data_IF_963142674342
#
_entry.id   IF_963142674342
#
_cell.length_a   1.000
_cell.length_b   1.000
_cell.length_c   1.000
_cell.angle_alpha   90.00
_cell.angle_beta   90.00
_cell.angle_gamma   90.00
#
_symmetry.space_group_name_H-M   'P 1'
#
loop_
_entity.id
_entity.type
_entity.pdbx_description
1 polymer ?
#
# COMPACT_ATOMS: atom_id res chain seq x y z
N UNK A 1 13.22 11.78 10.78
CA UNK A 1 11.88 12.73 11.25
C UNK A 1 10.36 12.39 10.91
N UNK A 2 9.62 12.37 10.69
CA UNK A 2 8.13 11.86 10.61
C UNK A 2 7.94 12.28 8.91
N UNK A 3 7.73 11.55 8.09
CA UNK A 3 7.49 11.72 6.56
C UNK A 3 5.73 12.05 7.17
N UNK A 4 5.71 13.66 6.33
CA UNK A 4 4.50 13.92 5.35
C UNK A 4 3.62 13.39 4.92
N UNK A 5 2.79 13.18 4.05
CA UNK A 5 2.38 12.74 2.60
C UNK A 5 2.71 13.51 1.21
N UNK A 6 3.28 14.48 1.67
CA UNK A 6 3.17 15.57 0.23
C UNK A 6 4.89 14.68 0.16
N UNK A 7 5.47 14.47 0.66
CA UNK A 7 6.80 14.07 -0.07
C UNK A 7 6.89 12.15 -0.10
N UNK A 8 5.74 11.86 -0.42
CA UNK A 8 5.64 10.62 -0.63
C UNK A 8 4.96 10.33 -1.76
N UNK A 9 5.82 9.10 -2.49
CA UNK A 9 5.39 9.23 -3.62
C UNK A 9 5.11 7.78 -4.11
N UNK A 10 4.07 7.40 -5.25
CA UNK A 10 3.57 5.83 -5.40
C UNK A 10 4.72 5.01 -5.19
N UNK A 11 5.01 3.98 -4.92
CA UNK A 11 5.60 2.88 -4.99
C UNK A 11 6.82 2.95 -3.25
N UNK A 12 7.24 3.80 -2.72
CA UNK A 12 6.96 4.09 -1.89
C UNK A 12 7.15 3.22 -0.58
N UNK A 13 7.70 2.36 -0.19
CA UNK A 13 7.94 1.20 0.99
C UNK A 13 7.73 2.10 2.42
N UNK A 14 6.92 2.43 3.20
CA UNK A 14 6.77 2.70 4.37
C UNK A 14 5.98 2.25 5.57
N UNK A 15 6.69 2.61 6.81
CA UNK A 15 6.44 1.61 8.02
C UNK A 15 5.39 2.83 8.75
N UNK A 16 3.90 2.10 9.00
CA UNK A 16 3.37 3.24 9.63
C UNK A 16 2.95 2.73 11.18
N UNK A 17 3.56 3.87 12.00
CA UNK A 17 3.96 2.44 13.74
C UNK A 17 2.62 3.55 14.43
N UNK A 18 1.87 2.36 15.12
CA UNK A 18 0.58 2.72 15.98
C UNK A 18 -0.45 2.65 15.05
N UNK A 19 -0.67 2.30 14.42
CA UNK A 19 -1.61 2.22 13.22
C UNK A 19 -3.10 1.61 13.44
N UNK A 20 -3.66 2.09 13.61
CA UNK A 20 -5.16 1.85 14.38
C UNK A 20 -6.10 0.64 13.39
N UNK A 21 -5.81 -0.14 13.62
CA UNK A 21 -6.40 -0.88 13.01
C UNK A 21 -7.98 -1.54 13.41
N UNK A 22 -8.76 -1.18 12.94
CA UNK A 22 -10.32 -1.16 12.92
C UNK A 22 -10.91 -2.62 13.13
N UNK A 23 -10.46 -3.63 13.36
CA UNK A 23 -10.75 -5.23 13.49
C UNK A 23 -9.70 -5.74 14.79
N UNK A 24 -9.40 -5.13 15.69
CA UNK A 24 -8.65 -5.69 16.26
C UNK A 24 -8.01 -5.14 17.69
N UNK A 25 -9.00 -4.30 17.99
CA UNK A 25 -9.36 -3.40 19.48
C UNK A 25 -7.96 -2.58 19.52
N UNK A 26 -7.50 -1.74 20.63
CA UNK A 26 -6.95 -1.22 21.37
C UNK A 26 -5.27 -1.68 21.26
N UNK A 27 -5.20 -2.69 20.32
CA UNK A 27 -3.51 -2.73 19.97
C UNK A 27 -3.17 -2.09 18.83
N UNK A 28 -2.68 -0.89 19.00
CA UNK A 28 -1.78 -0.16 18.18
C UNK A 28 -0.95 -0.99 17.42
N UNK A 29 -0.55 -1.45 15.93
CA UNK A 29 0.37 -2.19 15.49
C UNK A 29 1.78 -1.25 14.52
N UNK A 30 2.49 -1.36 14.78
CA UNK A 30 3.71 -0.70 13.35
C UNK A 30 3.15 -1.67 12.04
N UNK A 31 2.92 -1.14 10.78
CA UNK A 31 2.64 -2.11 9.77
C UNK A 31 3.50 -1.24 8.37
N UNK A 32 3.47 -2.55 8.11
CA UNK A 32 4.35 -2.04 6.59
C UNK A 32 3.80 -2.29 5.70
N UNK A 33 3.63 -1.13 4.56
CA UNK A 33 3.08 -0.87 3.78
C UNK A 33 3.64 0.01 2.47
N UNK A 34 2.89 -0.27 1.36
CA UNK A 34 3.24 0.10 -0.22
C UNK A 34 2.19 1.37 -0.33
N UNK A 35 2.68 2.57 -0.52
CA UNK A 35 2.13 3.63 -1.14
C UNK A 35 1.98 4.01 -2.17
N UNK A 36 0.43 4.26 -2.62
CA UNK A 36 -0.25 3.96 -3.98
C UNK A 36 -0.61 5.10 -4.73
N UNK A 37 -0.61 6.42 -3.60
CA UNK A 37 -1.08 7.61 -3.96
C UNK A 37 -1.99 7.98 -3.11
N UNK A 38 -2.72 9.57 -3.50
CA UNK A 38 -4.23 10.01 -2.90
C UNK A 38 -4.89 10.88 -3.96
N UNK A 39 -5.83 11.53 -3.74
CA UNK A 39 -6.80 11.57 -4.29
C UNK A 39 -6.21 13.29 -4.92
N UNK A 40 -6.67 13.83 -5.98
CA UNK A 40 -6.77 14.98 -6.16
C UNK A 40 -6.71 16.24 -4.98
N UNK A 41 -5.75 17.42 -4.57
CA UNK A 41 -5.91 18.35 -3.74
C UNK A 41 -7.37 19.22 -3.69
N UNK A 42 -7.81 18.76 -4.75
CA UNK A 42 -9.11 19.20 -4.96
C UNK A 42 -10.66 18.63 -4.11
N UNK A 43 -10.51 17.00 -4.17
CA UNK A 43 -11.16 16.58 -3.38
C UNK A 43 -11.13 16.70 -2.12
N UNK A 44 -12.34 16.47 -1.61
CA UNK A 44 -12.81 16.46 -0.10
C UNK A 44 -13.88 16.06 0.36
N UNK A 45 -12.86 15.27 1.45
CA UNK A 45 -12.05 14.43 1.75
C UNK A 45 -11.19 14.34 1.30
N UNK A 46 -9.59 14.34 1.30
CA UNK A 46 -8.71 13.92 -0.19
C UNK A 46 -8.54 12.36 0.69
N UNK A 47 -8.70 11.03 0.06
CA UNK A 47 -7.98 9.81 0.85
C UNK A 47 -6.88 9.38 0.05
N UNK A 48 -6.08 8.70 0.64
CA UNK A 48 -4.58 8.04 0.69
C UNK A 48 -5.17 6.56 0.21
N UNK A 49 -4.08 5.84 -0.20
CA UNK A 49 -4.40 4.57 -1.29
C UNK A 49 -2.71 4.03 -1.02
N UNK A 50 -2.97 3.07 -0.05
CA UNK A 50 -2.15 2.30 0.35
C UNK A 50 -2.29 0.69 0.03
N UNK A 51 -1.28 0.02 -0.30
CA UNK A 51 -1.35 -1.56 0.08
C UNK A 51 -0.59 -1.97 1.62
N UNK A 52 -1.86 -2.96 2.08
CA UNK A 52 -0.46 -3.42 3.22
C UNK A 52 0.12 -4.71 3.14
N UNK A 53 1.21 -4.49 4.30
CA UNK A 53 1.79 -6.24 3.83
C UNK A 53 1.71 -7.14 5.11
N UNK A 54 2.44 -8.71 5.23
CA UNK A 54 1.71 -9.33 6.76
C UNK A 54 3.12 -10.23 6.74
N UNK A 55 3.31 -9.65 8.11
CA UNK A 55 4.35 -11.35 8.28
C UNK A 55 4.24 -12.54 8.98
N UNK A 56 2.77 -12.36 8.58
CA UNK A 56 1.71 -13.52 9.06
C UNK A 56 2.05 -14.93 7.77
N UNK A 57 2.79 -15.50 7.58
CA UNK A 57 3.83 -16.72 6.45
C UNK A 57 2.61 -17.74 6.54
N UNK A 58 2.18 -18.03 7.82
CA UNK A 58 1.53 -19.13 8.32
C UNK A 58 0.04 -19.37 7.67
N UNK A 59 -0.63 -17.87 7.23
CA UNK A 59 -1.77 -17.92 6.28
C UNK A 59 -1.86 -18.07 5.40
N UNK A 60 -0.53 -18.31 4.47
CA UNK A 60 -0.30 -18.74 2.99
C UNK A 60 0.18 -20.42 3.10
N UNK A 61 0.64 -20.94 3.86
CA UNK A 61 1.22 -22.10 3.85
C UNK A 61 -0.48 -23.19 3.79
N UNK A 62 0.15 -24.34 3.22
CA UNK A 62 -0.85 -25.15 2.99
C UNK A 62 -1.98 -25.57 4.26
N UNK A 63 -3.12 -26.13 4.56
CA UNK A 63 -3.89 -25.70 5.01
C UNK A 63 -4.39 -24.37 6.02
N UNK A 64 -3.47 -23.24 5.86
CA UNK A 64 -3.84 -21.84 6.04
C UNK A 64 -4.86 -20.77 5.82
N UNK A 65 -5.51 -19.70 5.99
CA UNK A 65 -6.71 -19.44 5.90
C UNK A 65 -6.32 -18.88 4.04
N UNK A 66 -5.38 -18.52 3.74
CA UNK A 66 -5.31 -17.48 3.00
C UNK A 66 -4.59 -18.56 1.78
N UNK A 67 -4.47 -20.11 1.62
CA UNK A 67 -3.44 -20.95 1.30
C UNK A 67 -3.64 -20.70 -0.44
N UNK A 68 -4.90 -19.95 -0.57
CA UNK A 68 -5.35 -20.17 -2.24
C UNK A 68 -4.79 -18.92 -3.13
N UNK A 69 -4.56 -18.14 -1.52
CA UNK A 69 -4.07 -16.38 -2.42
C UNK A 69 -3.03 -16.26 -3.10
N UNK A 70 -3.16 -15.72 -4.14
CA UNK A 70 -1.93 -14.67 -4.93
C UNK A 70 -0.85 -13.69 -4.24
N UNK A 71 0.26 -14.34 -3.63
CA UNK A 71 1.19 -12.85 -3.10
C UNK A 71 2.67 -12.50 -3.63
N UNK A 72 3.39 -11.40 -3.11
CA UNK A 72 4.17 -11.46 -3.45
C UNK A 72 5.08 -11.42 -2.15
N UNK A 73 5.75 -12.06 -2.17
CA UNK A 73 7.26 -11.85 -0.90
C UNK A 73 8.05 -10.74 -1.33
N UNK A 74 8.22 -10.16 -0.42
CA UNK A 74 9.08 -9.09 -0.11
C UNK A 74 10.39 -10.30 0.90
N UNK A 75 11.76 -10.33 0.90
CA UNK A 75 12.85 -10.84 2.02
C UNK A 75 12.92 -9.43 2.67
N UNK A 76 13.68 -9.79 4.14
CA UNK A 76 13.87 -9.14 4.70
C UNK A 76 15.12 -7.68 4.48
N UNK A 77 15.53 -7.55 4.40
CA UNK A 77 16.48 -6.12 3.72
C UNK A 77 16.53 -5.72 1.81
N UNK A 78 14.69 -6.20 1.63
CA UNK A 78 14.46 -6.30 0.37
C UNK A 78 13.64 -4.30 0.68
N UNK A 79 14.41 -3.87 -0.33
CA UNK A 79 13.29 -2.53 -0.31
C UNK A 79 13.22 -2.15 0.64
N UNK A 80 13.36 -1.79 1.63
CA UNK A 80 13.46 -1.23 3.50
C UNK A 80 13.09 -2.32 4.46
N UNK A 81 12.71 -2.89 3.95
CA UNK A 81 11.78 -3.99 4.57
C UNK A 81 12.22 -4.92 5.92
N UNK A 82 12.30 -4.57 7.32
CA UNK A 82 12.71 -5.36 8.15
C UNK A 82 12.71 -6.55 8.92
N UNK A 83 11.44 -6.95 8.18
CA UNK A 83 10.98 -8.05 8.35
C UNK A 83 10.37 -8.71 6.78
N UNK A 84 10.83 -9.98 6.66
CA UNK A 84 10.08 -10.81 5.46
C UNK A 84 8.51 -10.27 5.79
N UNK A 85 8.38 -9.75 4.54
CA UNK A 85 6.58 -9.47 4.01
C UNK A 85 6.16 -10.12 3.05
N UNK A 86 4.51 -10.27 3.02
CA UNK A 86 3.81 -10.87 2.33
C UNK A 86 3.13 -9.65 1.81
N UNK A 87 2.74 -8.74 0.50
CA UNK A 87 1.73 -8.64 -0.17
C UNK A 87 0.74 -9.44 -0.68
N UNK A 88 -0.31 -9.58 -0.18
CA UNK A 88 -1.56 -10.11 -0.44
C UNK A 88 -2.49 -9.75 -1.86
N UNK A 89 -2.34 -9.86 -3.16
CA UNK A 89 -2.63 -9.72 -3.67
C UNK A 89 -4.40 -9.67 -4.16
N UNK A 90 -5.30 -10.79 -3.36
CA UNK A 90 -6.61 -10.35 -2.92
C UNK A 90 -6.74 -9.89 -2.29
N UNK A 91 -5.98 -8.98 -0.93
CA UNK A 91 -6.79 -7.98 -0.49
C UNK A 91 -6.78 -6.64 -1.25
N UNK A 92 -7.90 -6.22 -0.81
CA UNK A 92 -8.03 -4.66 -1.23
C UNK A 92 -7.05 -3.81 -0.64
N UNK A 93 -6.65 -2.89 -1.66
CA UNK A 93 -6.04 -1.80 -0.87
C UNK A 93 -6.79 -0.30 -0.19
N UNK A 94 -6.05 -0.50 1.09
CA UNK A 94 -6.81 0.64 1.84
C UNK A 94 -7.22 1.89 0.76
N UNK A 95 -8.16 2.49 1.26
CA UNK A 95 -8.96 3.44 0.28
C UNK A 95 -10.46 4.28 1.16
N UNK A 96 -9.64 4.14 2.73
CA UNK A 96 -10.88 4.31 3.48
C UNK A 96 -10.39 5.72 4.44
N UNK A 97 -9.25 5.64 4.43
CA UNK A 97 -7.86 6.58 5.17
C UNK A 97 -7.94 8.38 4.73
N UNK A 98 -8.25 9.22 5.34
CA UNK A 98 -8.13 10.75 5.18
C UNK A 98 -7.00 11.10 4.52
N UNK A 99 -6.36 12.46 4.35
CA UNK A 99 -4.80 12.68 4.35
C UNK A 99 -4.53 13.16 5.45
N UNK A 100 -5.25 13.78 6.40
CA UNK A 100 -5.40 14.28 7.59
C UNK A 100 -5.07 12.81 8.78
N UNK A 101 -5.83 11.90 8.61
CA UNK A 101 -6.10 10.81 9.78
C UNK A 101 -4.59 10.23 9.22
N UNK A 102 -4.29 10.49 8.13
CA UNK A 102 -3.13 9.64 7.53
C UNK A 102 -1.41 10.51 8.18
N UNK A 103 -1.48 11.71 8.05
CA UNK A 103 -0.92 12.55 8.71
C UNK A 103 -1.01 12.34 10.21
N UNK A 104 -1.76 12.23 10.96
CA UNK A 104 -1.57 11.88 12.33
C UNK A 104 -0.75 10.81 12.78
N UNK A 105 -0.12 9.54 11.74
CA UNK A 105 0.46 9.06 11.92
C UNK A 105 1.84 8.64 12.06
N UNK A 106 3.00 8.13 12.83
CA UNK A 106 4.31 8.66 12.47
C UNK A 106 4.28 7.61 11.19
N UNK A 107 4.68 8.53 10.28
CA UNK A 107 5.15 7.55 9.25
C UNK A 107 6.96 7.82 8.78
N UNK A 108 7.49 6.31 8.19
CA UNK A 108 8.75 6.63 7.70
C UNK A 108 8.80 5.47 6.45
N UNK A 109 9.17 6.77 5.94
CA UNK A 109 9.84 5.88 4.76
C UNK A 109 11.22 4.82 4.62
N UNK A 110 10.64 3.96 4.42
CA UNK A 110 11.92 2.76 4.54
C UNK A 110 12.62 2.40 3.11
N UNK A 111 11.64 2.68 2.06
CA UNK A 111 12.63 2.53 0.61
C UNK A 111 11.20 2.58 -0.58
N UNK A 112 11.83 2.10 -1.97
CA UNK A 112 10.68 2.27 -2.78
C UNK A 112 11.08 0.82 -3.67
N UNK A 113 9.95 0.43 -4.59
CA UNK A 113 9.68 -0.44 -5.11
C UNK A 113 10.25 -0.07 -6.67
N UNK A 114 10.72 -0.87 -7.59
CA UNK A 114 10.70 -0.52 -8.72
C UNK A 114 9.74 -0.82 -9.48
N UNK A 115 9.44 0.32 -10.51
CA UNK A 115 8.24 0.46 -11.36
C UNK A 115 7.70 -1.26 -12.08
N UNK A 116 8.52 -1.86 -12.23
CA UNK A 116 7.87 -3.08 -12.41
C UNK A 116 6.84 -3.93 -11.69
N UNK A 117 7.07 -3.69 -10.34
CA UNK A 117 6.08 -4.36 -9.33
C UNK A 117 5.10 -3.39 -8.66
N UNK A 118 5.47 -2.54 -8.72
CA UNK A 118 4.23 -1.26 -9.13
C UNK A 118 3.18 -1.81 -9.93
N UNK A 119 3.67 -1.96 -11.63
CA UNK A 119 3.14 -2.60 -12.48
C UNK A 119 1.83 -3.92 -11.97
N UNK A 120 3.00 -4.93 -11.52
CA UNK A 120 2.65 -5.87 -11.30
C UNK A 120 1.50 -5.88 -9.97
N UNK A 121 1.46 -4.91 -9.12
CA UNK A 121 0.22 -4.19 -8.11
C UNK A 121 -0.80 -3.97 -8.83
N UNK A 122 -0.62 -2.69 -9.70
CA UNK A 122 -1.64 -2.04 -10.44
C UNK A 122 -2.12 -3.39 -11.19
N UNK A 123 -1.77 -4.42 -12.27
CA UNK A 123 -3.05 -5.79 -12.56
C UNK A 123 -3.25 -6.46 -11.59
N UNK A 124 -2.96 -6.53 -10.57
CA UNK A 124 -3.45 -7.68 -9.89
C UNK A 124 -4.09 -7.33 -8.38
N UNK A 125 -4.12 -6.09 -7.94
CA UNK A 125 -4.50 -5.57 -7.22
C UNK A 125 -5.30 -4.51 -7.42
N UNK A 126 -5.07 -3.27 -7.89
CA UNK A 126 -5.50 -2.29 -7.92
C UNK A 126 -6.87 -2.31 -8.96
N UNK A 127 -6.66 -2.95 -10.05
CA UNK A 127 -7.52 -2.93 -11.19
C UNK A 127 -8.90 -3.85 -10.86
N UNK A 128 -8.15 -5.04 -10.12
CA UNK A 128 -9.26 -5.72 -9.31
C UNK A 128 -10.27 -5.41 -8.45
N UNK A 129 -9.82 -4.44 -7.74
CA UNK A 129 -10.86 -4.07 -6.44
C UNK A 129 -11.01 -2.98 -5.83
N UNK A 130 -10.77 -1.92 -6.82
CA UNK A 130 -10.71 -0.32 -6.49
C UNK A 130 -11.75 -0.06 -7.63
N UNK A 131 -12.55 1.07 -7.61
CA UNK A 131 -13.41 2.05 -8.56
C UNK A 131 -12.70 2.89 -9.75
N UNK A 132 -13.43 3.37 -10.80
CA UNK A 132 -12.79 3.83 -11.90
C UNK A 132 -12.72 5.07 -11.25
N UNK A 133 -12.64 6.01 -10.12
CA UNK A 133 -12.49 7.09 -9.53
C UNK A 133 -10.75 7.10 -8.91
N UNK A 134 -10.72 5.98 -8.15
CA UNK A 134 -9.47 5.78 -7.07
C UNK A 134 -8.80 5.35 -8.11
N UNK A 135 -9.16 4.32 -9.34
CA UNK A 135 -7.89 3.81 -9.96
C UNK A 135 -7.43 5.53 -10.77
N UNK A 136 -8.34 5.88 -11.24
CA UNK A 136 -7.94 7.36 -11.66
C UNK A 136 -7.02 8.53 -10.91
N UNK A 137 -7.33 8.40 -9.48
CA UNK A 137 -6.65 9.36 -8.36
C UNK A 137 -4.92 8.82 -8.49
N UNK A 138 -5.25 6.92 -8.23
CA UNK A 138 -3.63 6.12 -8.21
C UNK A 138 -2.91 6.50 -9.34
N UNK A 139 -3.83 6.92 -10.82
CA UNK A 139 -2.65 6.71 -11.79
C UNK A 139 -2.48 8.24 -11.89
N UNK A 140 -2.96 9.04 -11.86
CA UNK A 140 -2.56 10.54 -11.42
C UNK A 140 -1.17 10.55 -10.58
N UNK A 141 -1.33 10.06 -9.23
CA UNK A 141 -0.14 9.92 -8.32
C UNK A 141 0.92 9.58 -9.02
N UNK A 142 0.74 8.24 -9.56
CA UNK A 142 1.84 7.00 -10.41
C UNK A 142 2.31 8.00 -11.66
N UNK A 143 2.05 8.80 -12.18
CA UNK A 143 2.68 10.13 -12.97
C UNK A 143 3.13 11.00 -12.64
N UNK A 144 2.96 11.53 -11.68
CA UNK A 144 3.77 12.18 -10.21
C UNK A 144 4.74 11.78 -10.18
N UNK A 145 5.17 10.15 -10.01
CA UNK A 145 6.28 9.32 -9.39
C UNK A 145 6.87 8.53 -10.72
N UNK A 146 6.54 9.18 -11.78
CA UNK A 146 7.07 8.87 -13.12
C UNK A 146 7.00 7.57 -13.55
N UNK A 147 5.92 6.67 -13.12
CA UNK A 147 5.43 5.41 -13.08
C UNK A 147 4.30 5.40 -14.69
N UNK A 148 4.57 4.98 -15.85
CA UNK A 148 3.72 4.89 -16.69
C UNK A 148 2.81 3.50 -16.77
N UNK A 149 1.61 3.56 -16.64
CA UNK A 149 0.90 2.62 -16.43
C UNK A 149 0.17 2.36 -18.27
N UNK A 150 0.45 1.21 -19.12
CA UNK A 150 0.10 0.80 -20.56
C UNK A 150 -1.52 0.00 -20.27
N UNK A 151 -2.43 1.39 -20.65
CA UNK A 151 -3.47 0.42 -20.84
C UNK A 151 -3.35 -0.60 -21.87
N UNK A 152 -4.14 -1.79 -21.70
CA UNK A 152 -4.77 -2.48 -22.57
C UNK A 152 -5.92 -1.74 -23.30
N UNK A 153 -5.74 -1.30 -24.39
CA UNK A 153 -6.78 -1.20 -25.14
C UNK A 153 -7.62 -2.69 -25.91
#
# INVERSE_FOLDING_TARGET
MPEHTDTLLSGDVIKINNFDLPHKGDVTKSIWCIFLGMDSIFDCPIIVYFCRTTTQKDDFQPGGKRENHEYKKFSKGQYGFEDDCLLDYCERPYADITKEKFNSYIIEKRGRLPDNIIREIWNKCIQKYLNQPQKKSIRDSFAKANITIKQKT
#
